data_IF_704161936465
#
_entry.id   IF_704161936465
#
_cell.length_a   1.000
_cell.length_b   1.000
_cell.length_c   1.000
_cell.angle_alpha   90.00
_cell.angle_beta   90.00
_cell.angle_gamma   90.00
#
_symmetry.space_group_name_H-M   'P 1'
#
loop_
_entity.id
_entity.type
_entity.pdbx_description
1 polymer ?
#
# COMPACT_ATOMS: atom_id res chain seq x y z
N UNK A 1 58.37 -8.45 -20.92
CA UNK A 1 57.64 -7.26 -19.92
C UNK A 1 56.32 -7.43 -19.70
N UNK A 2 55.91 -8.23 -18.30
CA UNK A 2 54.41 -8.86 -18.06
C UNK A 2 53.65 -7.29 -16.98
N UNK A 3 52.61 -7.25 -17.63
CA UNK A 3 52.15 -6.32 -16.92
C UNK A 3 50.89 -6.94 -16.03
N UNK A 4 51.43 -7.00 -14.79
CA UNK A 4 50.28 -7.43 -13.97
C UNK A 4 48.44 -6.67 -13.69
N UNK A 5 47.50 -7.29 -13.96
CA UNK A 5 46.28 -7.17 -13.52
C UNK A 5 46.36 -7.07 -12.17
N UNK A 6 45.86 -5.63 -12.00
CA UNK A 6 45.54 -5.25 -10.47
C UNK A 6 43.85 -5.72 -10.34
N UNK A 7 43.70 -6.71 -9.68
CA UNK A 7 42.42 -7.17 -9.29
C UNK A 7 42.06 -5.90 -8.04
N UNK A 8 40.92 -5.59 -8.53
CA UNK A 8 40.60 -4.20 -7.17
C UNK A 8 39.49 -5.08 -6.08
N UNK A 9 39.43 -5.75 -5.06
CA UNK A 9 38.67 -5.94 -4.39
C UNK A 9 37.14 -5.25 -3.93
N UNK A 10 37.37 -3.76 -4.55
CA UNK A 10 36.33 -2.93 -4.27
C UNK A 10 35.02 -3.02 -4.77
N UNK A 11 35.00 -3.75 -6.11
CA UNK A 11 34.21 -3.91 -7.29
C UNK A 11 33.67 -4.66 -7.02
N UNK A 12 33.85 -6.13 -6.40
CA UNK A 12 32.61 -7.26 -6.31
C UNK A 12 32.01 -6.51 -4.76
N UNK A 13 32.38 -6.03 -4.02
CA UNK A 13 31.45 -5.79 -2.53
C UNK A 13 30.51 -4.66 -3.08
N UNK A 14 30.60 -3.77 -4.07
CA UNK A 14 29.91 -2.78 -4.43
C UNK A 14 28.72 -3.70 -5.41
N UNK A 15 29.43 -4.37 -6.00
CA UNK A 15 28.19 -5.46 -7.05
C UNK A 15 26.95 -5.99 -6.45
N UNK A 16 27.81 -6.50 -5.14
CA UNK A 16 27.18 -7.30 -4.02
C UNK A 16 26.05 -6.24 -2.87
N UNK A 17 26.21 -5.12 -2.71
CA UNK A 17 25.62 -4.65 -2.21
C UNK A 17 24.56 -3.85 -3.13
N UNK A 18 24.53 -3.86 -4.37
CA UNK A 18 24.09 -3.22 -5.34
C UNK A 18 22.52 -4.18 -5.84
N UNK A 19 23.60 -5.84 -5.58
CA UNK A 19 22.13 -6.67 -6.25
C UNK A 19 21.22 -6.81 -4.30
N UNK A 20 22.04 -6.55 -3.34
CA UNK A 20 20.96 -6.72 -2.27
C UNK A 20 20.22 -5.81 -1.92
N UNK A 21 20.05 -4.73 -2.87
CA UNK A 21 19.08 -3.82 -2.44
C UNK A 21 18.04 -3.95 -4.09
N UNK A 22 17.84 -5.02 -4.74
CA UNK A 22 17.41 -4.91 -5.82
C UNK A 22 16.25 -6.59 -4.95
N UNK A 23 16.09 -6.97 -4.09
CA UNK A 23 15.25 -8.42 -3.56
C UNK A 23 15.41 -7.81 -2.19
N UNK A 24 14.51 -6.40 -1.50
CA UNK A 24 14.39 -6.62 -0.48
C UNK A 24 12.41 -6.96 0.07
N UNK A 25 11.97 -7.29 -1.20
CA UNK A 25 10.75 -7.67 -1.62
C UNK A 25 10.61 -9.04 -1.70
N UNK A 26 11.50 -9.88 -1.70
CA UNK A 26 11.84 -11.54 -2.50
C UNK A 26 10.92 -12.07 -0.99
N UNK A 27 9.78 -12.97 -1.22
CA UNK A 27 9.12 -13.71 -0.31
C UNK A 27 8.12 -12.81 0.22
N UNK A 28 7.89 -11.53 -0.71
CA UNK A 28 6.39 -11.27 -0.14
C UNK A 28 5.52 -10.98 -1.35
N UNK A 29 4.35 -11.30 -1.10
CA UNK A 29 3.15 -10.99 -1.80
C UNK A 29 2.45 -10.39 -1.66
N UNK A 30 1.92 -9.48 -2.70
CA UNK A 30 1.29 -7.65 -2.72
C UNK A 30 0.40 -7.92 -3.52
N UNK A 31 -0.58 -7.53 -2.90
CA UNK A 31 -1.95 -7.13 -3.83
C UNK A 31 -1.77 -5.32 -4.03
N UNK A 32 -1.86 -5.12 -5.32
CA UNK A 32 -2.24 -3.68 -6.00
C UNK A 32 -3.41 -3.71 -6.67
N UNK A 33 -3.96 -2.50 -5.67
CA UNK A 33 -5.55 -2.36 -6.46
C UNK A 33 -5.73 -0.80 -7.27
N UNK A 34 -4.88 -0.71 -7.74
CA UNK A 34 -4.39 0.60 -8.48
C UNK A 34 -5.11 -0.12 -10.04
N UNK A 35 -5.94 1.29 -10.18
CA UNK A 35 -6.27 0.75 -11.81
C UNK A 35 -5.57 1.77 -12.78
N UNK A 36 -5.05 3.33 -12.00
CA UNK A 36 -4.22 4.06 -13.27
C UNK A 36 -3.10 4.10 -12.35
N UNK A 37 -2.24 3.93 -13.44
CA UNK A 37 -0.45 3.94 -13.01
C UNK A 37 0.03 2.56 -11.93
N UNK A 38 -1.16 1.15 -12.37
CA UNK A 38 -0.97 0.37 -11.49
C UNK A 38 0.04 -0.95 -12.19
N UNK A 39 0.39 -0.71 -13.28
CA UNK A 39 1.23 -1.11 -14.03
C UNK A 39 3.13 -0.40 -13.19
N UNK A 40 2.81 0.43 -13.62
CA UNK A 40 4.61 1.30 -12.98
C UNK A 40 4.74 0.86 -11.38
N UNK A 41 3.50 0.79 -10.57
CA UNK A 41 3.73 0.48 -9.25
C UNK A 41 4.21 -1.09 -9.48
N UNK A 42 3.18 -1.94 -9.91
CA UNK A 42 3.90 -3.34 -9.88
C UNK A 42 4.94 -3.83 -10.40
N UNK A 43 5.25 -2.85 -11.63
CA UNK A 43 6.84 -3.52 -12.23
C UNK A 43 8.23 -2.70 -11.14
N UNK A 44 7.47 -1.60 -10.49
CA UNK A 44 8.48 -1.48 -9.39
C UNK A 44 8.72 -2.27 -8.47
N UNK A 45 7.30 -2.30 -7.61
CA UNK A 45 7.32 -3.89 -6.60
C UNK A 45 8.44 -5.24 -7.15
N UNK A 46 7.85 -5.76 -8.53
CA UNK A 46 8.49 -6.73 -8.97
C UNK A 46 9.94 -6.51 -8.80
N UNK A 47 10.37 -5.57 -9.47
CA UNK A 47 12.13 -5.08 -9.44
C UNK A 47 12.55 -4.93 -8.04
N UNK A 48 11.80 -5.12 -6.79
CA UNK A 48 12.58 -5.63 -5.84
C UNK A 48 11.55 -6.66 -5.02
N UNK A 49 11.70 -7.54 -6.10
CA UNK A 49 12.05 -9.20 -5.87
C UNK A 49 10.17 -9.61 -5.49
N UNK A 50 8.92 -8.77 -5.57
CA UNK A 50 7.76 -9.16 -4.57
C UNK A 50 7.13 -9.58 -5.79
N UNK A 51 6.55 -10.64 -5.11
CA UNK A 51 5.45 -11.63 -6.74
C UNK A 51 3.34 -10.38 -5.91
N UNK A 52 3.68 -9.99 -7.46
CA UNK A 52 2.61 -9.06 -7.71
C UNK A 52 0.95 -9.67 -7.65
N UNK A 53 0.08 -9.20 -7.23
CA UNK A 53 -1.14 -9.63 -7.23
C UNK A 53 -1.97 -8.79 -7.94
N UNK A 54 -2.11 -8.09 -8.99
CA UNK A 54 -2.51 -6.82 -9.84
C UNK A 54 -4.41 -7.05 -9.88
N UNK A 55 -5.07 -6.24 -9.11
CA UNK A 55 -6.42 -6.77 -8.64
C UNK A 55 -6.89 -5.25 -8.88
N UNK A 56 -7.23 -4.48 -9.81
CA UNK A 56 -7.56 -3.46 -9.99
C UNK A 56 -8.79 -3.17 -8.76
N UNK A 57 -8.99 -2.19 -8.06
CA UNK A 57 -10.30 -2.47 -7.65
C UNK A 57 -11.40 -1.45 -7.90
N UNK A 58 -11.14 -0.37 -8.72
CA UNK A 58 -11.85 0.57 -9.64
C UNK A 58 -11.95 0.85 -11.16
N UNK A 59 -12.53 0.79 -12.00
CA UNK A 59 -12.56 0.88 -13.40
C UNK A 59 -12.86 2.35 -13.45
N UNK A 60 -12.61 2.76 -15.01
CA UNK A 60 -13.01 4.19 -15.11
C UNK A 60 -14.14 3.06 -16.40
N UNK A 61 -15.80 4.09 -16.00
CA UNK A 61 -17.00 3.94 -17.14
C UNK A 61 -16.33 4.30 -18.38
N UNK A 62 -16.70 2.76 -19.46
CA UNK A 62 -16.75 3.14 -20.75
C UNK A 62 -16.99 3.94 -21.37
N UNK A 63 -16.49 5.23 -22.32
CA UNK A 63 -16.48 6.29 -22.81
C UNK A 63 -18.05 6.28 -23.01
N UNK A 64 -18.57 5.74 -23.69
CA UNK A 64 -19.54 5.30 -25.01
C UNK A 64 -20.99 5.26 -23.80
N UNK A 65 -20.32 4.46 -22.40
CA UNK A 65 -21.43 4.34 -21.48
C UNK A 65 -21.71 5.21 -20.33
N UNK A 66 -20.87 6.54 -20.74
CA UNK A 66 -20.91 7.45 -19.97
C UNK A 66 -21.56 8.78 -19.98
N UNK A 67 -23.14 7.97 -19.80
CA UNK A 67 -24.59 8.83 -19.88
C UNK A 67 -23.81 10.50 -19.20
N UNK A 68 -23.79 10.50 -18.32
CA UNK A 68 -23.59 11.95 -17.38
C UNK A 68 -22.75 12.46 -18.37
N UNK A 69 -21.42 11.88 -18.76
CA UNK A 69 -20.89 13.39 -19.21
C UNK A 69 -21.66 13.38 -21.15
N UNK A 70 -21.92 12.79 -21.51
CA UNK A 70 -22.60 12.75 -22.84
C UNK A 70 -23.79 13.90 -22.94
N UNK A 71 -24.35 13.51 -21.73
CA UNK A 71 -25.71 14.64 -21.37
C UNK A 71 -24.88 16.23 -21.02
N UNK A 72 -23.92 16.01 -19.94
CA UNK A 72 -23.44 17.46 -19.72
C UNK A 72 -22.70 18.10 -21.10
N UNK A 73 -21.78 16.81 -22.10
CA UNK A 73 -21.30 17.47 -22.85
C UNK A 73 -22.39 18.23 -24.05
N UNK A 74 -23.78 17.14 -24.36
CA UNK A 74 -24.84 18.11 -24.99
C UNK A 74 -25.31 19.60 -24.51
N UNK A 75 -25.45 19.91 -22.92
CA UNK A 75 -26.19 20.98 -22.41
C UNK A 75 -25.00 21.89 -22.52
N UNK A 76 -23.54 21.83 -22.20
CA UNK A 76 -22.44 22.61 -23.00
C UNK A 76 -22.62 23.09 -24.40
N UNK A 77 -22.66 22.18 -25.44
CA UNK A 77 -23.01 22.60 -26.52
C UNK A 77 -24.13 23.51 -27.11
N UNK A 78 -25.61 23.25 -26.52
CA UNK A 78 -26.72 23.76 -26.47
C UNK A 78 -26.23 25.19 -25.62
N UNK A 79 -25.84 25.47 -24.43
CA UNK A 79 -25.53 26.28 -24.04
C UNK A 79 -24.06 26.74 -23.86
N UNK A 80 -23.37 27.29 -25.08
CA UNK A 80 -22.23 27.38 -24.96
C UNK A 80 -21.67 28.51 -24.00
N UNK A 81 -20.60 27.80 -23.07
CA UNK A 81 -19.81 28.87 -22.38
C UNK A 81 -18.76 29.68 -22.85
N UNK A 82 -18.24 30.78 -22.02
CA UNK A 82 -17.50 32.00 -22.57
C UNK A 82 -15.97 31.62 -22.25
N UNK A 83 -16.12 30.78 -20.61
CA UNK A 83 -14.83 30.45 -20.33
C UNK A 83 -14.81 28.78 -20.10
N UNK A 84 -13.80 27.96 -19.81
CA UNK A 84 -13.29 26.90 -19.75
C UNK A 84 -12.42 26.80 -18.39
N UNK A 85 -12.47 25.99 -17.36
CA UNK A 85 -11.89 26.24 -16.84
C UNK A 85 -11.56 24.65 -16.36
N UNK A 86 -10.01 23.79 -16.66
CA UNK A 86 -9.68 22.42 -16.98
C UNK A 86 -8.92 22.07 -15.72
N UNK A 87 -9.17 21.12 -14.67
CA UNK A 87 -8.85 21.25 -13.36
C UNK A 87 -7.44 20.24 -13.38
N UNK A 88 -7.69 18.75 -14.70
CA UNK A 88 -6.84 18.03 -14.89
C UNK A 88 -6.73 17.65 -16.51
N UNK A 89 -5.79 17.83 -17.05
CA UNK A 89 -4.85 16.76 -18.71
C UNK A 89 -5.80 15.49 -18.56
N UNK A 90 -5.99 14.94 -17.33
CA UNK A 90 -6.50 13.41 -17.94
C UNK A 90 -7.93 13.51 -17.85
N UNK A 91 -8.56 14.53 -17.17
CA UNK A 91 -9.90 14.82 -17.36
C UNK A 91 -10.59 15.35 -18.69
N UNK A 92 -9.79 15.88 -19.22
CA UNK A 92 -9.67 17.04 -20.19
C UNK A 92 -9.69 15.61 -21.59
N UNK A 93 -8.70 14.64 -21.64
CA UNK A 93 -8.50 13.88 -22.84
C UNK A 93 -9.88 12.72 -22.76
N UNK A 94 -10.16 12.60 -21.33
CA UNK A 94 -11.10 11.43 -21.06
C UNK A 94 -12.62 12.22 -21.74
N UNK A 95 -12.60 13.42 -21.21
CA UNK A 95 -14.28 13.97 -22.10
C UNK A 95 -14.02 13.75 -23.60
N UNK A 96 -12.69 14.23 -24.31
CA UNK A 96 -12.94 14.55 -25.70
C UNK A 96 -12.64 13.10 -26.00
N UNK A 97 -12.62 11.83 -25.55
CA UNK A 97 -12.77 10.65 -26.00
C UNK A 97 -14.18 9.73 -25.98
N UNK A 98 -14.70 10.81 -24.36
CA UNK A 98 -16.23 10.10 -24.70
C UNK A 98 -16.93 10.90 -25.67
N UNK A 99 -16.42 12.09 -26.27
CA UNK A 99 -17.34 13.38 -27.32
C UNK A 99 -17.01 12.70 -28.40
N UNK A 100 -15.76 11.86 -28.76
CA UNK A 100 -15.40 11.00 -30.01
C UNK A 100 -16.62 10.09 -30.25
N UNK A 101 -16.38 9.01 -29.18
CA UNK A 101 -17.25 7.96 -28.94
C UNK A 101 -18.52 8.11 -29.18
N UNK A 102 -19.29 9.25 -29.23
CA UNK A 102 -20.87 9.71 -29.25
C UNK A 102 -20.90 10.37 -30.38
N UNK A 103 -19.91 11.07 -31.41
CA UNK A 103 -20.04 11.68 -32.09
C UNK A 103 -20.25 13.06 -31.79
N UNK A 104 -19.72 13.40 -30.50
CA UNK A 104 -20.01 15.12 -30.10
C UNK A 104 -18.67 15.88 -30.35
N UNK A 105 -17.67 15.11 -30.70
CA UNK A 105 -16.32 15.67 -31.08
C UNK A 105 -16.10 16.28 -31.69
N UNK A 106 -16.51 16.92 -32.52
CA UNK A 106 -16.22 17.96 -33.46
C UNK A 106 -16.78 18.96 -33.31
N UNK A 107 -18.08 19.35 -32.89
CA UNK A 107 -18.69 20.15 -32.64
C UNK A 107 -18.18 20.79 -30.43
N UNK A 108 -18.02 19.75 -30.16
CA UNK A 108 -17.04 20.37 -28.82
C UNK A 108 -15.76 20.83 -28.99
N UNK A 109 -14.72 20.29 -29.98
CA UNK A 109 -13.40 21.14 -30.55
C UNK A 109 -13.92 22.51 -30.92
N UNK A 110 -15.34 22.97 -31.92
CA UNK A 110 -15.50 24.03 -32.52
C UNK A 110 -15.99 24.94 -31.45
N UNK A 111 -16.43 24.50 -30.10
CA UNK A 111 -17.16 25.04 -29.14
C UNK A 111 -15.38 25.98 -28.39
N UNK A 112 -14.79 24.51 -28.02
CA UNK A 112 -13.45 25.13 -27.47
C UNK A 112 -12.71 26.18 -28.39
N UNK A 113 -12.77 26.19 -29.40
CA UNK A 113 -11.44 26.99 -29.99
C UNK A 113 -12.35 28.60 -30.17
N UNK A 114 -13.62 28.96 -29.56
CA UNK A 114 -14.14 30.11 -29.23
C UNK A 114 -14.36 30.12 -27.44
N UNK A 115 -13.60 29.55 -26.90
CA UNK A 115 -13.20 30.01 -25.37
C UNK A 115 -12.27 30.67 -25.15
N UNK A 116 -12.17 31.39 -23.88
CA UNK A 116 -11.09 31.54 -22.97
C UNK A 116 -10.84 30.32 -21.85
N UNK A 117 -9.72 30.05 -22.82
CA UNK A 117 -9.28 28.61 -21.59
C UNK A 117 -8.55 28.68 -20.17
N UNK A 118 -8.91 28.43 -18.93
CA UNK A 118 -8.11 28.15 -17.78
C UNK A 118 -7.57 26.97 -17.36
N UNK A 119 -6.35 26.92 -17.44
CA UNK A 119 -6.05 25.33 -17.31
C UNK A 119 -4.83 25.14 -16.03
N UNK A 120 -4.94 23.86 -15.17
CA UNK A 120 -4.17 24.33 -14.25
C UNK A 120 -2.93 23.53 -14.44
N UNK A 121 -1.37 23.89 -14.49
CA UNK A 121 -0.25 23.09 -14.66
C UNK A 121 0.18 22.58 -15.87
N UNK A 122 1.17 22.42 -15.71
CA UNK A 122 1.82 22.87 -17.36
C UNK A 122 1.67 21.24 -18.10
N UNK A 123 1.15 19.87 -17.15
CA UNK A 123 0.41 18.97 -17.66
C UNK A 123 -0.96 19.00 -18.25
N UNK A 124 -1.77 19.83 -17.54
CA UNK A 124 -2.63 20.06 -18.57
C UNK A 124 -2.57 20.92 -19.90
N UNK A 125 -2.14 21.65 -19.58
CA UNK A 125 -1.44 22.93 -20.73
C UNK A 125 -1.15 21.77 -22.23
N UNK A 126 -0.10 21.24 -21.35
CA UNK A 126 0.58 20.54 -22.59
C UNK A 126 0.01 18.83 -23.40
N UNK A 127 -1.35 18.60 -22.55
CA UNK A 127 -2.65 17.80 -22.75
C UNK A 127 -3.66 18.49 -23.90
N UNK A 128 -3.62 19.97 -24.00
CA UNK A 128 -4.47 20.83 -24.74
C UNK A 128 -3.63 20.65 -26.15
N UNK A 129 -2.23 21.00 -25.94
CA UNK A 129 -2.05 20.52 -26.92
C UNK A 129 -1.58 19.23 -27.78
N UNK A 130 -1.54 18.22 -27.12
CA UNK A 130 -1.28 17.00 -27.43
C UNK A 130 -2.94 16.26 -27.59
N UNK A 131 -3.92 17.02 -27.61
CA UNK A 131 -5.35 16.76 -28.74
C UNK A 131 -5.44 17.79 -29.51
N UNK A 132 -4.44 18.73 -30.25
CA UNK A 132 -4.76 19.65 -31.42
C UNK A 132 -5.64 20.55 -30.84
N UNK A 133 -5.94 20.84 -29.41
CA UNK A 133 -7.15 22.16 -29.30
C UNK A 133 -6.15 23.55 -29.52
N UNK A 134 -6.71 24.06 -30.19
CA UNK A 134 -6.42 25.67 -30.11
C UNK A 134 -7.82 26.96 -29.44
N UNK A 135 -8.14 26.80 -28.33
CA UNK A 135 -8.70 28.03 -27.81
C UNK A 135 -8.74 29.26 -28.44
N UNK A 136 -9.34 30.22 -27.96
CA UNK A 136 -9.04 31.26 -28.64
C UNK A 136 -7.93 31.98 -27.69
N UNK A 137 -7.80 32.02 -26.19
CA UNK A 137 -7.07 32.09 -25.31
C UNK A 137 -6.63 31.14 -23.76
N UNK A 138 -5.76 30.94 -23.99
CA UNK A 138 -5.47 29.75 -22.89
C UNK A 138 -4.83 30.75 -21.78
N UNK A 139 -4.80 30.44 -20.50
CA UNK A 139 -4.08 30.37 -19.16
C UNK A 139 -3.42 29.31 -18.47
N UNK A 140 -2.46 29.30 -17.97
CA UNK A 140 -2.02 28.64 -17.08
C UNK A 140 -2.01 29.13 -15.76
N UNK A 141 -2.61 28.03 -14.77
CA UNK A 141 -2.50 28.38 -13.41
C UNK A 141 -2.15 27.49 -12.80
N UNK A 142 -1.19 27.88 -11.20
CA UNK A 142 -0.83 26.65 -10.61
C UNK A 142 -1.95 26.08 -9.54
N UNK A 143 -2.53 26.58 -9.20
CA UNK A 143 -4.18 25.99 -8.50
C UNK A 143 -5.53 26.41 -8.75
N UNK A 144 -6.04 25.90 -8.65
CA UNK A 144 -7.53 26.32 -9.03
C UNK A 144 -8.41 27.56 -9.09
N UNK A 145 -8.18 27.65 -7.42
CA UNK A 145 -8.19 28.86 -7.35
C UNK A 145 -7.80 29.86 -7.64
N UNK A 146 -6.53 30.26 -8.44
CA UNK A 146 -6.14 31.02 -9.27
C UNK A 146 -6.80 31.21 -10.57
N UNK A 147 -7.11 30.15 -10.56
CA UNK A 147 -8.32 30.20 -12.49
C UNK A 147 -9.54 30.80 -11.98
N UNK A 148 -10.26 30.53 -10.85
CA UNK A 148 -11.82 30.68 -10.34
C UNK A 148 -11.45 32.41 -10.02
N UNK A 149 -10.54 33.56 -9.32
CA UNK A 149 -10.00 34.33 -9.27
C UNK A 149 -10.07 35.07 -10.51
N UNK A 150 -9.13 34.69 -11.83
CA UNK A 150 -8.97 35.19 -12.85
C UNK A 150 -10.57 35.12 -13.60
N UNK A 151 -11.35 34.22 -13.45
CA UNK A 151 -12.79 34.25 -14.41
C UNK A 151 -13.43 35.01 -13.40
N UNK A 152 -13.06 35.36 -12.12
CA UNK A 152 -14.23 35.83 -11.33
C UNK A 152 -13.77 37.63 -11.98
N UNK A 153 -12.72 37.98 -11.97
CA UNK A 153 -11.91 39.19 -12.72
C UNK A 153 -12.39 39.93 -13.87
N UNK A 154 -12.62 38.46 -14.78
CA UNK A 154 -12.43 38.52 -16.21
C UNK A 154 -14.49 38.97 -17.19
N UNK A 155 -14.50 39.02 -18.15
CA UNK A 155 -15.74 39.23 -18.45
C UNK A 155 -17.04 37.94 -18.41
N UNK A 156 -16.43 36.76 -18.39
CA UNK A 156 -17.04 35.41 -18.71
C UNK A 156 -18.37 35.35 -17.86
N UNK A 157 -19.40 35.13 -18.24
CA UNK A 157 -20.46 35.06 -17.57
C UNK A 157 -20.69 33.86 -17.55
N UNK A 158 -20.46 32.55 -18.80
CA UNK A 158 -21.21 31.36 -18.38
C UNK A 158 -20.28 30.61 -18.55
N UNK A 159 -19.97 29.74 -17.34
CA UNK A 159 -18.56 29.43 -17.00
C UNK A 159 -18.52 27.84 -17.28
N UNK A 160 -18.15 27.19 -17.93
CA UNK A 160 -17.82 25.11 -17.71
C UNK A 160 -16.43 24.47 -17.03
N UNK A 161 -16.85 23.97 -16.08
CA UNK A 161 -15.72 24.07 -15.52
C UNK A 161 -15.71 22.20 -15.26
N UNK A 162 -14.65 21.44 -15.35
CA UNK A 162 -14.15 20.33 -15.64
C UNK A 162 -13.85 20.01 -14.48
N UNK A 163 -14.40 19.43 -13.97
CA UNK A 163 -13.88 18.67 -12.28
C UNK A 163 -13.14 17.48 -12.35
N UNK A 164 -11.74 17.19 -11.69
CA UNK A 164 -11.24 15.95 -11.23
C UNK A 164 -12.33 15.28 -10.87
N UNK A 165 -12.08 13.93 -11.12
CA UNK A 165 -12.95 12.89 -10.91
C UNK A 165 -13.86 12.74 -9.19
N UNK A 166 -13.41 13.11 -8.84
CA UNK A 166 -14.19 14.34 -7.17
C UNK A 166 -14.19 15.26 -7.23
N UNK A 167 -16.03 15.42 -6.87
CA UNK A 167 -16.54 16.37 -6.29
C UNK A 167 -15.66 17.53 -5.78
N UNK A 168 -15.23 18.71 -6.45
CA UNK A 168 -14.80 19.98 -5.83
C UNK A 168 -15.74 21.17 -5.83
N UNK A 169 -16.36 21.10 -5.01
CA UNK A 169 -17.58 21.76 -4.52
C UNK A 169 -17.19 23.34 -4.43
N UNK A 170 -15.81 24.04 -3.68
CA UNK A 170 -15.31 24.39 -3.27
C UNK A 170 -15.29 26.04 -4.53
N UNK A 171 -14.44 25.60 -5.68
CA UNK A 171 -14.27 26.12 -7.24
C UNK A 171 -15.78 26.48 -7.62
N UNK A 172 -16.87 25.91 -7.28
CA UNK A 172 -17.88 25.82 -8.05
C UNK A 172 -18.82 26.97 -7.37
N UNK A 173 -18.89 26.78 -6.10
CA UNK A 173 -19.66 27.52 -5.40
C UNK A 173 -18.75 28.87 -5.14
N UNK A 174 -17.86 29.74 -5.40
CA UNK A 174 -17.21 30.60 -5.72
C UNK A 174 -17.63 31.30 -6.83
N UNK A 175 -17.64 30.85 -8.12
CA UNK A 175 -17.82 31.18 -9.22
C UNK A 175 -20.02 31.79 -9.14
N UNK A 176 -19.93 30.55 -8.42
CA UNK A 176 -21.84 30.97 -8.54
C UNK A 176 -22.13 32.10 -7.43
N UNK A 177 -21.37 32.27 -6.14
CA UNK A 177 -21.52 33.67 -5.58
C UNK A 177 -20.96 34.50 -6.21
N UNK A 178 -19.94 34.76 -7.04
CA UNK A 178 -19.62 36.05 -7.97
C UNK A 178 -20.92 35.90 -9.25
N UNK A 179 -21.56 35.55 -8.70
CA UNK A 179 -22.84 35.82 -10.39
C UNK A 179 -22.78 35.03 -11.74
N UNK A 180 -21.78 33.98 -11.41
CA UNK A 180 -21.36 33.42 -12.69
C UNK A 180 -22.71 32.48 -12.87
N UNK A 181 -22.79 32.41 -14.49
CA UNK A 181 -23.28 31.06 -14.79
C UNK A 181 -22.66 29.34 -15.18
N UNK A 182 -22.76 28.44 -14.11
CA UNK A 182 -21.87 27.43 -14.02
C UNK A 182 -22.26 26.27 -14.65
N UNK A 183 -21.74 25.56 -15.77
CA UNK A 183 -21.94 24.19 -16.09
C UNK A 183 -20.70 23.51 -15.24
N UNK A 184 -20.83 22.08 -15.06
CA UNK A 184 -19.98 21.25 -14.26
C UNK A 184 -20.13 20.28 -15.37
N UNK A 185 -18.80 19.65 -15.14
CA UNK A 185 -18.78 18.82 -16.07
C UNK A 185 -17.16 17.62 -15.18
N UNK A 186 -17.97 16.36 -14.90
CA UNK A 186 -17.03 15.68 -14.13
C UNK A 186 -16.72 14.33 -15.29
N UNK A 187 -16.06 14.31 -16.20
CA UNK A 187 -15.50 13.65 -17.33
C UNK A 187 -15.03 12.61 -17.32
N UNK A 188 -15.01 11.70 -16.40
CA UNK A 188 -15.13 10.25 -16.40
C UNK A 188 -15.59 10.17 -14.60
N UNK A 189 -16.17 8.53 -14.73
CA UNK A 189 -16.95 8.28 -13.17
C UNK A 189 -15.66 6.90 -12.70
N UNK A 190 -15.63 6.59 -11.52
CA UNK A 190 -14.82 5.05 -11.20
C UNK A 190 -16.27 4.35 -10.84
N UNK A 191 -15.79 3.41 -11.73
CA UNK A 191 -17.34 2.19 -10.74
C UNK A 191 -16.42 0.94 -10.29
N UNK A 192 -17.27 0.23 -9.36
CA UNK A 192 -16.26 -0.75 -8.76
C UNK A 192 -16.11 -1.63 -9.82
N UNK A 193 -14.72 -2.32 -10.12
CA UNK A 193 -14.35 -3.24 -10.91
C UNK A 193 -15.35 -4.85 -10.82
N UNK A 194 -14.88 -5.66 -11.55
CA UNK A 194 -15.19 -6.76 -11.54
C UNK A 194 -15.23 -7.55 -10.53
N UNK A 195 -16.71 -7.71 -9.16
CA UNK A 195 -16.37 -8.31 -8.34
C UNK A 195 -15.74 -9.68 -7.99
N UNK A 196 -15.39 -10.73 -8.94
CA UNK A 196 -14.83 -11.69 -9.07
C UNK A 196 -12.87 -11.68 -8.64
N UNK A 197 -12.75 -10.86 -9.08
CA UNK A 197 -11.41 -10.02 -9.28
C UNK A 197 -11.06 -9.82 -7.77
N UNK A 198 -12.29 -8.76 -7.38
CA UNK A 198 -12.06 -8.28 -6.10
C UNK A 198 -12.13 -9.25 -4.96
N UNK A 199 -12.79 -10.27 -5.31
CA UNK A 199 -13.13 -11.33 -4.17
C UNK A 199 -12.04 -11.87 -3.94
N UNK A 200 -11.22 -12.51 -5.34
CA UNK A 200 -10.45 -13.37 -5.25
C UNK A 200 -9.11 -12.33 -4.33
N UNK A 201 -9.05 -11.01 -4.42
CA UNK A 201 -7.33 -10.57 -3.48
C UNK A 201 -8.09 -10.82 -2.12
N UNK A 202 -9.94 -10.66 -1.90
CA UNK A 202 -9.97 -10.32 -0.65
C UNK A 202 -10.16 -11.67 0.00
N UNK A 203 -10.28 -13.14 -0.63
CA UNK A 203 -9.71 -14.44 -0.22
C UNK A 203 -7.98 -14.51 -0.09
N UNK A 204 -7.75 -13.99 -0.70
CA UNK A 204 -6.00 -14.52 -0.57
C UNK A 204 -5.58 -13.32 1.08
N UNK A 205 -6.29 -12.41 0.89
CA UNK A 205 -5.81 -11.65 2.34
C UNK A 205 -6.29 -12.26 3.42
N UNK A 206 -7.76 -12.57 3.67
CA UNK A 206 -7.89 -13.12 4.36
C UNK A 206 -7.42 -14.63 4.96
N UNK A 207 -6.84 -15.25 3.77
CA UNK A 207 -6.08 -16.99 3.77
C UNK A 207 -4.50 -16.64 4.00
N UNK A 208 -4.25 -15.15 4.41
CA UNK A 208 -3.01 -14.28 4.88
C UNK A 208 -2.02 -15.12 3.95
N UNK A 209 -2.20 -15.06 2.67
CA UNK A 209 -1.81 -15.79 1.59
C UNK A 209 -0.90 -14.00 0.88
N UNK A 210 -1.42 -13.07 1.00
CA UNK A 210 -0.65 -11.70 0.74
C UNK A 210 0.01 -11.29 2.44
N UNK A 211 1.54 -10.50 2.01
CA UNK A 211 1.62 -9.80 2.79
C UNK A 211 1.25 -8.19 2.66
N UNK A 212 1.14 -7.90 1.74
CA UNK A 212 0.25 -6.50 2.01
C UNK A 212 -0.77 -6.01 0.58
N UNK A 213 -1.39 -5.21 0.82
CA UNK A 213 -2.37 -4.63 0.23
C UNK A 213 -2.03 -3.13 0.00
N UNK A 214 -1.67 -2.63 -1.50
CA UNK A 214 -1.35 -1.20 -1.52
C UNK A 214 -2.90 -0.60 -2.21
N UNK A 215 -2.90 0.51 -1.49
CA UNK A 215 -4.39 1.10 -1.93
C UNK A 215 -3.74 2.59 -2.69
N UNK A 216 -4.54 3.29 -3.73
CA UNK A 216 -3.90 4.48 -3.78
C UNK A 216 -4.81 5.56 -3.96
N UNK A 217 -6.18 5.31 -3.89
CA UNK A 217 -7.23 5.73 -3.51
C UNK A 217 -8.60 5.46 -2.93
N UNK A 218 -9.23 6.63 -1.84
CA UNK A 218 -10.05 5.49 -0.78
C UNK A 218 -11.25 5.54 -1.54
N UNK A 219 -11.51 5.12 -2.59
CA UNK A 219 -12.97 4.59 -3.16
C UNK A 219 -12.37 2.78 -3.47
N UNK A 220 -11.13 2.70 -3.70
CA UNK A 220 -10.35 1.34 -3.80
C UNK A 220 -10.80 0.58 -2.65
N UNK A 221 -10.34 1.24 -1.82
CA UNK A 221 -10.86 0.42 0.42
C UNK A 221 -12.41 0.21 -0.11
N UNK A 222 -12.76 1.59 -0.28
CA UNK A 222 -14.37 1.30 -0.12
C UNK A 222 -15.05 -0.19 -0.79
N UNK A 223 -14.54 0.18 -1.86
CA UNK A 223 -15.07 -1.15 -2.56
C UNK A 223 -14.15 -2.65 -2.73
N UNK A 224 -12.94 -2.91 -1.67
CA UNK A 224 -12.58 -3.96 -1.27
C UNK A 224 -13.32 -4.48 -0.05
N UNK A 225 -13.72 -3.00 0.46
CA UNK A 225 -15.03 -3.06 1.67
C UNK A 225 -16.38 -3.70 1.39
N UNK A 226 -16.38 -3.34 0.76
CA UNK A 226 -18.19 -3.53 -0.19
C UNK A 226 -18.08 -5.09 -0.74
N UNK A 227 -16.76 -5.13 -1.27
CA UNK A 227 -16.87 -6.77 -2.08
C UNK A 227 -16.58 -7.90 -0.37
N UNK A 228 -15.97 -7.68 -0.04
CA UNK A 228 -15.80 -8.24 1.57
C UNK A 228 -16.92 -8.54 2.45
N UNK A 229 -17.96 -7.60 2.64
CA UNK A 229 -18.89 -7.41 3.80
C UNK A 229 -19.92 -8.22 2.46
N UNK A 230 -20.21 -8.26 1.12
CA UNK A 230 -21.02 -9.09 0.63
C UNK A 230 -20.48 -10.46 0.14
N UNK A 231 -19.25 -10.80 0.45
CA UNK A 231 -19.26 -12.25 0.45
C UNK A 231 -19.04 -12.93 2.26
N UNK A 232 -19.66 -12.13 3.07
CA UNK A 232 -19.04 -12.31 4.20
C UNK A 232 -17.91 -12.46 5.12
N UNK A 233 -16.97 -12.08 4.42
CA UNK A 233 -15.62 -11.95 4.84
C UNK A 233 -14.99 -10.87 5.39
N UNK A 234 -15.76 -9.56 5.90
CA UNK A 234 -15.48 -8.12 6.13
C UNK A 234 -14.92 -8.32 7.59
N UNK A 235 -15.24 -9.11 8.56
CA UNK A 235 -14.54 -9.41 10.05
C UNK A 235 -13.00 -9.91 9.50
N UNK A 236 -12.87 -11.10 9.21
CA UNK A 236 -11.61 -11.68 8.58
C UNK A 236 -11.00 -10.74 7.89
N UNK A 237 -11.05 -9.88 7.13
CA UNK A 237 -10.44 -9.24 6.20
C UNK A 237 -9.79 -7.98 7.53
N UNK A 238 -10.52 -7.39 8.46
CA UNK A 238 -10.04 -6.60 9.27
C UNK A 238 -9.17 -7.37 10.30
N UNK A 239 -9.48 -8.33 10.98
CA UNK A 239 -8.39 -9.19 11.44
C UNK A 239 -7.39 -9.30 10.60
N UNK A 240 -7.31 -10.01 9.93
CA UNK A 240 -6.00 -9.83 9.00
C UNK A 240 -5.25 -8.50 8.94
N UNK A 241 -5.99 -7.34 8.89
CA UNK A 241 -5.27 -5.90 8.98
C UNK A 241 -4.85 -5.63 10.21
N UNK A 242 -5.80 -6.41 11.21
CA UNK A 242 -5.42 -5.20 12.66
C UNK A 242 -4.25 -5.98 13.44
N UNK A 243 -4.22 -7.71 12.90
CA UNK A 243 -3.03 -8.69 13.35
C UNK A 243 -2.03 -8.68 12.48
N UNK A 244 -1.84 -7.32 11.70
CA UNK A 244 -0.41 -7.53 10.97
C UNK A 244 -0.22 -8.47 9.96
N UNK A 245 -0.70 -9.81 9.71
CA UNK A 245 -0.79 -10.77 9.29
C UNK A 245 -1.07 -10.26 7.34
N UNK A 246 -1.26 -9.17 7.05
CA UNK A 246 -1.92 -8.32 6.46
C UNK A 246 -1.40 -7.11 6.22
N UNK A 247 -0.68 -6.31 5.38
CA UNK A 247 -0.58 -4.64 5.71
C UNK A 247 -1.12 -4.22 4.88
N UNK A 248 -2.19 -3.24 5.46
CA UNK A 248 -2.57 -2.15 4.31
C UNK A 248 -1.58 -0.58 4.71
N UNK A 249 -1.17 -0.88 3.08
CA UNK A 249 -0.46 0.22 2.64
C UNK A 249 -1.13 1.74 1.86
N UNK A 250 -0.85 2.55 2.09
CA UNK A 250 -1.57 3.69 1.33
C UNK A 250 -1.24 4.82 1.19
N UNK A 251 -1.03 5.45 0.16
CA UNK A 251 -0.39 6.62 -0.02
C UNK A 251 -0.43 7.49 0.33
N UNK A 252 -1.14 8.33 1.01
CA UNK A 252 -1.55 8.99 2.02
C UNK A 252 -2.97 9.48 2.65
N UNK A 253 -3.10 10.15 3.69
CA UNK A 253 -4.51 10.31 4.70
C UNK A 253 -5.37 10.33 3.63
N UNK A 254 -6.32 11.27 2.29
CA UNK A 254 -7.41 10.66 2.00
C UNK A 254 -7.92 9.23 1.87
N UNK A 255 -6.91 8.41 1.05
CA UNK A 255 -6.80 7.07 1.58
C UNK A 255 -6.76 6.22 2.69
N UNK A 256 -6.34 6.61 3.61
CA UNK A 256 -6.28 6.01 5.45
C UNK A 256 -7.41 6.17 5.57
N UNK A 257 -7.90 7.20 5.14
CA UNK A 257 -9.52 7.38 6.41
C UNK A 257 -10.33 6.12 6.31
N UNK A 258 -10.76 5.83 5.15
CA UNK A 258 -11.92 4.16 5.29
C UNK A 258 -11.06 3.35 6.27
N UNK A 259 -9.66 3.12 6.19
CA UNK A 259 -9.50 2.16 6.74
C UNK A 259 -9.05 2.09 8.43
N UNK A 260 -8.74 3.84 8.38
CA UNK A 260 -8.83 4.19 10.23
C UNK A 260 -10.59 4.19 10.65
N UNK A 261 -11.54 4.81 10.06
CA UNK A 261 -13.08 5.08 10.02
C UNK A 261 -13.44 3.04 10.37
N UNK A 262 -12.73 2.16 9.82
CA UNK A 262 -12.64 0.61 10.31
C UNK A 262 -12.03 0.00 11.29
N UNK A 263 -11.02 1.07 12.43
CA UNK A 263 -10.05 0.38 13.55
C UNK A 263 -9.14 -0.03 12.87
N UNK A 264 -8.63 0.07 11.35
CA UNK A 264 -7.26 -0.22 11.14
C UNK A 264 -6.40 0.88 10.70
N UNK A 265 -5.06 0.54 11.50
CA UNK A 265 -4.06 1.80 11.10
C UNK A 265 -3.38 1.13 9.78
N UNK A 266 -3.40 1.58 8.72
CA UNK A 266 -2.36 1.37 7.29
C UNK A 266 -1.00 2.19 7.50
N UNK A 267 -0.09 1.38 6.75
CA UNK A 267 1.11 2.10 6.70
C UNK A 267 0.82 3.31 5.68
N UNK A 268 1.48 4.66 5.80
CA UNK A 268 1.80 5.33 4.85
C UNK A 268 2.72 6.13 4.69
N UNK A 269 3.68 6.70 3.93
CA UNK A 269 4.76 7.24 3.24
C UNK A 269 4.51 8.70 3.86
N UNK A 270 5.55 9.44 4.69
CA UNK A 270 5.63 11.00 4.58
C UNK A 270 5.50 11.71 3.69
N UNK A 271 5.44 11.30 2.27
CA UNK A 271 5.22 12.34 1.26
C UNK A 271 4.23 10.99 0.46
N UNK A 272 3.33 11.24 -0.53
CA UNK A 272 2.37 10.64 -0.83
C UNK A 272 2.47 10.45 -2.24
N UNK A 273 3.65 9.72 -2.28
CA UNK A 273 4.27 9.40 -3.70
C UNK A 273 3.87 7.87 -3.90
N UNK A 274 4.03 7.23 -4.87
CA UNK A 274 4.27 5.90 -5.54
C UNK A 274 5.55 5.28 -5.05
N UNK A 275 6.75 5.86 -4.96
CA UNK A 275 7.98 5.60 -4.72
C UNK A 275 8.46 5.13 -3.16
N UNK A 276 7.58 6.16 -2.70
CA UNK A 276 8.05 6.29 -1.25
C UNK A 276 6.84 4.88 -0.46
N UNK A 277 5.46 4.59 -0.54
CA UNK A 277 5.02 3.33 -0.95
C UNK A 277 5.84 2.14 -0.78
N UNK A 278 6.86 1.99 -2.49
CA UNK A 278 7.73 1.02 -2.40
C UNK A 278 8.57 1.25 -1.29
N UNK A 279 9.66 2.30 -1.27
CA UNK A 279 10.54 1.98 -0.28
C UNK A 279 10.08 1.93 1.04
N UNK A 280 9.10 2.16 1.85
CA UNK A 280 8.38 2.04 3.19
C UNK A 280 8.22 0.39 2.69
N UNK A 281 7.65 -0.29 2.01
CA UNK A 281 7.09 -1.28 1.87
C UNK A 281 8.55 -2.37 1.98
N UNK A 282 10.01 -2.24 0.86
CA UNK A 282 11.04 -2.39 1.07
C UNK A 282 11.85 -2.54 2.64
N UNK A 283 11.26 -1.51 3.74
CA UNK A 283 12.22 -0.87 4.95
C UNK A 283 11.40 -2.05 5.74
N UNK A 284 10.25 -2.09 5.61
CA UNK A 284 9.29 -2.92 6.28
C UNK A 284 9.68 -4.26 6.26
N UNK A 285 9.99 -4.58 5.49
CA UNK A 285 10.07 -6.11 5.12
C UNK A 285 11.73 -6.79 5.44
N UNK A 286 12.60 -5.61 5.57
CA UNK A 286 13.76 -5.58 5.75
C UNK A 286 13.91 -5.88 7.21
N UNK A 287 12.78 -5.14 7.86
CA UNK A 287 12.75 -5.12 9.68
C UNK A 287 12.16 -6.12 10.12
N UNK A 288 11.20 -7.32 9.03
CA UNK A 288 10.69 -7.93 9.43
C UNK A 288 11.52 -9.24 9.15
N UNK A 289 12.94 -9.07 8.49
CA UNK A 289 13.24 -10.04 8.00
C UNK A 289 13.89 -10.56 9.87
N UNK A 290 14.18 -12.20 9.64
CA UNK A 290 14.48 -13.02 10.87
C UNK A 290 15.70 -13.84 10.34
N UNK A 291 16.63 -13.65 11.09
CA UNK A 291 18.31 -14.40 10.64
C UNK A 291 18.86 -15.16 12.43
N UNK A 292 18.93 -16.62 11.99
CA UNK A 292 18.89 -16.94 13.50
C UNK A 292 20.33 -18.02 12.97
N UNK A 293 21.08 -18.03 13.37
CA UNK A 293 22.47 -19.05 13.64
C UNK A 293 21.52 -20.17 14.08
N UNK A 294 21.72 -21.95 12.92
CA UNK A 294 21.13 -22.64 13.91
C UNK A 294 22.85 -23.95 13.67
N UNK A 295 22.25 -25.15 14.35
CA UNK A 295 23.43 -26.13 13.74
C UNK A 295 23.17 -26.67 12.17
N UNK A 296 22.69 -26.25 11.62
CA UNK A 296 22.64 -26.59 10.33
C UNK A 296 22.65 -25.29 9.01
N UNK A 297 23.02 -24.31 9.61
CA UNK A 297 23.99 -23.20 8.81
C UNK A 297 22.78 -22.25 9.11
N UNK A 298 23.04 -21.03 8.68
CA UNK A 298 22.24 -19.71 8.96
C UNK A 298 20.63 -19.94 7.97
N UNK A 299 19.86 -19.20 8.25
CA UNK A 299 18.62 -19.65 8.51
C UNK A 299 18.34 -18.26 8.30
N UNK A 300 17.60 -17.87 7.13
CA UNK A 300 16.81 -16.54 6.93
C UNK A 300 15.55 -16.61 6.46
N UNK A 301 14.51 -16.00 7.29
CA UNK A 301 12.95 -16.14 7.00
C UNK A 301 12.35 -14.69 6.78
N UNK A 302 11.90 -14.44 5.28
CA UNK A 302 11.82 -13.20 5.02
C UNK A 302 10.54 -13.85 4.31
N UNK A 303 9.36 -12.86 4.92
CA UNK A 303 8.20 -13.50 4.24
C UNK A 303 7.55 -14.67 4.57
N UNK A 304 7.14 -15.29 2.97
CA UNK A 304 7.37 -17.06 2.80
C UNK A 304 8.37 -17.52 2.76
N UNK A 305 9.28 -17.02 1.82
CA UNK A 305 10.26 -18.00 1.76
C UNK A 305 11.70 -17.78 3.08
N UNK A 306 11.81 -19.45 3.21
CA UNK A 306 13.28 -19.66 4.13
C UNK A 306 13.88 -19.85 3.18
N UNK A 307 15.27 -19.38 3.70
CA UNK A 307 16.35 -20.19 3.31
C UNK A 307 17.67 -21.05 4.59
N UNK A 308 17.95 -21.71 4.00
CA UNK A 308 19.07 -22.09 4.81
C UNK A 308 20.06 -22.59 4.19
N UNK A 309 21.16 -21.60 4.43
CA UNK A 309 22.60 -21.57 3.52
C UNK A 309 21.79 -21.68 2.26
N UNK A 310 22.20 -22.14 1.23
CA UNK A 310 22.20 -22.18 -0.59
C UNK A 310 19.95 -23.01 -0.67
N UNK A 311 19.86 -23.52 0.36
CA UNK A 311 18.51 -23.91 -0.30
C UNK A 311 17.50 -23.26 0.60
N UNK A 312 16.39 -23.18 -0.47
CA UNK A 312 15.28 -22.01 -0.63
C UNK A 312 14.47 -23.02 -0.32
N UNK A 313 13.48 -22.76 0.40
CA UNK A 313 11.83 -23.42 0.64
C UNK A 313 11.00 -22.36 0.79
N UNK A 314 9.04 -22.32 0.09
CA UNK A 314 8.45 -21.65 0.25
C UNK A 314 7.12 -21.98 1.05
N UNK A 315 6.99 -21.47 2.06
CA UNK A 315 6.18 -21.57 3.53
C UNK A 315 4.69 -21.56 3.47
N UNK A 316 3.88 -22.12 3.67
CA UNK A 316 2.67 -21.79 4.01
C UNK A 316 2.14 -20.57 5.14
N UNK A 317 1.12 -19.46 5.31
CA UNK A 317 1.18 -19.09 6.24
C UNK A 317 1.25 -19.44 7.18
N UNK A 318 0.72 -20.80 7.35
CA UNK A 318 0.80 -21.14 9.57
C UNK A 318 2.05 -21.56 9.61
N UNK A 319 3.03 -22.09 8.55
CA UNK A 319 4.21 -22.24 8.76
C UNK A 319 5.16 -21.51 8.47
N UNK A 320 4.84 -20.23 8.01
CA UNK A 320 5.66 -18.92 8.10
C UNK A 320 5.48 -18.40 9.84
N UNK A 321 4.11 -18.70 10.40
CA UNK A 321 3.66 -17.98 11.81
C UNK A 321 4.55 -19.10 12.98
N UNK A 322 4.56 -20.35 12.54
CA UNK A 322 4.99 -21.58 13.32
C UNK A 322 6.41 -20.83 13.37
N UNK A 323 7.15 -20.78 11.91
CA UNK A 323 8.54 -20.73 11.92
C UNK A 323 9.34 -19.09 12.28
N UNK A 324 8.57 -18.06 12.47
CA UNK A 324 8.56 -16.80 13.11
C UNK A 324 8.56 -17.26 14.30
N UNK A 325 7.66 -17.68 14.92
CA UNK A 325 7.55 -18.01 16.70
C UNK A 325 9.18 -18.44 17.43
N UNK A 326 8.90 -19.83 16.79
CA UNK A 326 10.61 -20.58 16.89
C UNK A 326 11.82 -19.75 16.82
N UNK A 327 11.96 -18.96 15.45
CA UNK A 327 12.94 -18.13 15.52
C UNK A 327 13.19 -16.85 16.61
N UNK A 328 12.07 -16.36 16.94
CA UNK A 328 11.95 -15.33 17.64
C UNK A 328 12.21 -15.85 19.07
N UNK A 329 11.90 -17.05 19.46
CA UNK A 329 12.20 -17.25 20.74
C UNK A 329 13.30 -18.30 20.73
N UNK A 330 14.28 -17.99 19.44
CA UNK A 330 16.00 -18.19 19.49
C UNK A 330 16.51 -19.31 20.51
N UNK A 331 15.89 -20.36 19.87
CA UNK A 331 15.91 -22.12 20.56
C UNK A 331 15.38 -22.14 22.36
N UNK A 332 14.61 -20.79 22.89
CA UNK A 332 13.78 -21.77 23.77
C UNK A 332 12.68 -22.09 23.15
N UNK A 333 12.12 -23.08 24.36
CA UNK A 333 11.02 -24.07 24.24
C UNK A 333 9.38 -23.52 24.19
N UNK A 334 8.88 -23.26 23.19
CA UNK A 334 7.43 -22.50 23.18
C UNK A 334 6.37 -23.83 23.03
N UNK A 335 5.93 -23.69 24.14
CA UNK A 335 4.82 -24.57 24.43
C UNK A 335 3.52 -24.92 23.47
N UNK A 336 2.74 -26.00 23.10
CA UNK A 336 1.52 -26.03 22.32
C UNK A 336 0.67 -25.20 22.62
N UNK A 337 0.20 -24.51 24.01
CA UNK A 337 -0.86 -23.75 23.46
C UNK A 337 -0.23 -22.26 23.18
N UNK A 338 1.12 -22.40 23.06
CA UNK A 338 1.63 -20.53 23.28
C UNK A 338 1.70 -20.70 21.25
N UNK A 339 1.60 -21.91 21.01
CA UNK A 339 2.11 -21.71 19.42
C UNK A 339 0.85 -21.75 19.02
N UNK A 340 -0.19 -22.37 19.31
CA UNK A 340 -1.71 -22.19 18.99
C UNK A 340 -2.03 -20.73 18.96
N UNK A 341 -1.86 -20.25 19.86
CA UNK A 341 -1.97 -18.69 20.11
C UNK A 341 -1.25 -17.82 19.36
N UNK A 342 -0.04 -18.01 19.15
CA UNK A 342 0.92 -17.30 18.21
C UNK A 342 0.57 -17.47 16.61
N UNK A 343 -0.36 -18.71 15.99
CA UNK A 343 -0.56 -19.10 14.60
C UNK A 343 -1.86 -18.40 14.77
N UNK A 344 -1.86 -17.37 13.41
CA UNK A 344 -3.50 -17.18 13.24
C UNK A 344 -4.23 -18.48 12.66
N UNK A 345 -5.65 -18.72 12.53
CA UNK A 345 -6.35 -19.91 11.58
C UNK A 345 -5.89 -21.14 12.20
N UNK A 346 -4.93 -21.17 13.71
CA UNK A 346 -4.79 -22.76 14.14
C UNK A 346 -5.56 -23.09 15.36
N UNK A 347 -6.49 -24.04 14.92
CA UNK A 347 -7.38 -24.79 15.68
C UNK A 347 -7.02 -26.12 16.16
N UNK A 348 -6.40 -25.79 17.37
CA UNK A 348 -6.25 -27.30 18.54
C UNK A 348 -4.90 -27.80 18.31
N UNK A 349 -4.38 -28.59 19.24
CA UNK A 349 -2.95 -29.30 19.12
C UNK A 349 -3.00 -30.56 18.22
N UNK A 350 -4.12 -31.11 17.24
CA UNK A 350 -3.85 -31.31 16.09
C UNK A 350 -3.05 -30.60 14.75
N UNK A 351 -4.00 -29.85 14.88
CA UNK A 351 -3.76 -28.95 13.61
C UNK A 351 -2.72 -28.33 13.54
N UNK A 352 -1.60 -27.92 14.97
CA UNK A 352 -0.47 -28.08 15.27
C UNK A 352 0.76 -28.60 14.75
N UNK A 353 0.15 -30.23 15.00
CA UNK A 353 0.90 -31.31 15.05
C UNK A 353 1.24 -31.60 13.83
N UNK A 354 0.12 -31.54 12.85
CA UNK A 354 -0.12 -31.47 11.77
C UNK A 354 0.82 -30.58 10.68
N UNK A 355 0.83 -29.34 11.29
CA UNK A 355 1.03 -28.05 10.55
C UNK A 355 2.61 -28.25 10.51
N UNK A 356 3.23 -28.68 11.88
CA UNK A 356 4.62 -28.91 12.19
C UNK A 356 5.65 -29.78 11.04
N UNK A 357 4.49 -31.25 11.54
CA UNK A 357 4.86 -32.12 10.80
C UNK A 357 5.02 -32.30 9.31
N UNK A 358 3.94 -30.90 8.57
CA UNK A 358 4.05 -31.00 7.04
C UNK A 358 5.41 -29.84 7.23
N UNK A 359 5.57 -28.85 7.99
CA UNK A 359 6.66 -27.97 8.22
C UNK A 359 8.15 -29.25 7.86
N UNK A 360 8.23 -29.67 9.08
CA UNK A 360 9.66 -30.63 8.95
C UNK A 360 9.58 -30.96 7.50
N UNK A 361 8.89 -31.63 6.07
CA UNK A 361 9.18 -32.37 5.05
C UNK A 361 9.61 -31.54 4.26
N UNK A 362 9.24 -29.88 4.54
CA UNK A 362 9.50 -29.25 3.38
C UNK A 362 11.18 -28.76 3.73
N UNK A 363 10.97 -28.28 5.29
CA UNK A 363 12.43 -28.15 5.57
C UNK A 363 14.02 -28.41 5.05
N UNK A 364 14.80 -28.00 4.84
CA UNK A 364 15.63 -28.74 4.16
C UNK A 364 16.88 -29.32 4.80
N UNK A 365 17.08 -29.38 6.54
CA UNK A 365 17.52 -30.12 7.16
C UNK A 365 16.64 -29.95 8.60
N UNK A 366 16.80 -30.96 10.23
CA UNK A 366 16.09 -31.24 10.96
C UNK A 366 15.91 -29.98 12.18
N UNK A 367 15.74 -28.28 11.37
CA UNK A 367 15.46 -27.26 12.33
C UNK A 367 14.62 -27.22 13.57
N UNK A 368 13.17 -27.91 13.29
CA UNK A 368 12.08 -28.03 14.25
C UNK A 368 12.48 -29.40 15.26
N UNK A 369 12.58 -28.84 16.33
CA UNK A 369 12.74 -30.06 17.47
C UNK A 369 11.59 -30.36 18.11
N UNK A 370 11.03 -31.45 18.45
CA UNK A 370 10.50 -31.69 20.03
C UNK A 370 10.61 -31.75 21.46
N UNK A 371 10.74 -31.04 21.97
CA UNK A 371 10.51 -31.50 23.68
C UNK A 371 9.55 -31.80 23.92
N UNK A 372 9.63 -33.32 24.49
CA UNK A 372 8.50 -34.05 25.05
C UNK A 372 8.14 -33.51 26.10
N UNK A 373 6.78 -33.28 26.00
CA UNK A 373 5.67 -32.98 27.43
C UNK A 373 5.69 -31.55 27.64
N UNK A 374 7.17 -30.82 27.13
CA UNK A 374 6.89 -29.21 26.79
C UNK A 374 6.66 -28.48 25.47
N UNK A 375 6.54 -29.21 24.53
CA UNK A 375 6.63 -27.86 23.03
C UNK A 375 7.34 -28.42 21.85
N UNK A 376 8.02 -27.33 21.35
CA UNK A 376 8.60 -27.06 20.17
C UNK A 376 9.75 -26.17 20.52
N UNK A 377 11.03 -26.42 19.54
CA UNK A 377 12.32 -25.16 20.03
C UNK A 377 12.91 -25.41 18.26
N UNK A 378 13.15 -24.30 17.92
CA UNK A 378 14.52 -24.22 16.98
C UNK A 378 15.54 -24.95 17.49
N UNK A 379 16.51 -25.82 16.47
CA UNK A 379 17.70 -26.52 16.32
C UNK A 379 19.04 -25.27 16.34
N UNK A 380 19.41 -24.45 17.31
CA UNK A 380 20.35 -23.39 17.53
C UNK A 380 21.63 -23.65 17.85
N UNK A 381 22.51 -22.86 17.44
CA UNK A 381 24.01 -23.08 17.56
C UNK A 381 24.12 -22.74 19.45
N UNK A 382 24.87 -23.39 19.99
CA UNK A 382 25.13 -22.61 21.67
C UNK A 382 25.50 -21.87 21.63
N UNK A 383 26.42 -21.16 20.85
CA UNK A 383 26.93 -19.91 21.41
C UNK A 383 25.95 -18.20 22.04
N UNK A 384 24.57 -18.63 22.03
CA UNK A 384 24.03 -17.64 22.36
C UNK A 384 23.23 -17.98 24.05
N UNK A 385 23.10 -19.25 24.47
CA UNK A 385 22.78 -19.20 25.76
C UNK A 385 23.41 -18.80 27.19
N UNK A 386 24.55 -17.88 26.79
CA UNK A 386 25.55 -17.97 27.91
C UNK A 386 25.16 -16.64 28.18
N UNK A 387 24.41 -15.82 28.38
CA UNK A 387 23.93 -14.14 28.79
C UNK A 387 22.86 -13.93 29.47
N UNK A 388 22.32 -15.09 29.70
CA UNK A 388 20.67 -14.55 31.18
C UNK A 388 20.61 -15.89 32.18
N UNK A 389 22.11 -16.08 32.37
CA UNK A 389 21.82 -17.21 33.98
C UNK A 389 23.23 -16.91 34.14
N UNK A 390 24.27 -15.71 34.90
CA UNK A 390 25.01 -15.31 35.73
C UNK A 390 24.51 -14.52 36.54
N UNK A 391 23.70 -14.53 37.22
CA UNK A 391 23.38 -13.94 38.36
C UNK A 391 24.49 -14.70 39.82
N UNK A 392 25.36 -14.05 40.30
CA UNK A 392 26.35 -14.49 41.47
C UNK A 392 25.50 -15.22 42.99
N UNK A 393 25.24 -16.33 42.79
CA UNK A 393 24.96 -16.47 44.17
C UNK A 393 25.83 -16.15 45.53
N UNK A 394 26.14 -14.71 45.66
CA UNK A 394 27.01 -14.74 47.12
C UNK A 394 26.38 -15.17 48.05
N UNK A 395 26.83 -16.28 48.66
CA UNK A 395 26.05 -16.95 50.31
C UNK A 395 26.65 -15.75 51.28
N UNK A 396 25.63 -15.33 51.92
CA UNK A 396 26.43 -15.64 53.48
C UNK A 396 27.60 -14.34 54.13
N UNK A 397 26.73 -14.00 55.09
CA UNK A 397 26.57 -13.76 56.31
C UNK A 397 26.43 -12.59 56.83
N UNK A 398 25.40 -12.57 57.98
CA UNK A 398 24.95 -12.54 59.09
C UNK A 398 25.93 -11.32 59.50
N UNK A 399 24.92 -9.84 60.12
CA UNK A 399 24.74 -9.32 61.39
C UNK A 399 24.33 -7.61 61.39
N UNK A 400 23.54 -7.62 61.95
CA UNK A 400 23.61 -6.70 63.11
C UNK A 400 22.54 -5.23 62.39
N UNK A 401 21.32 -5.00 63.20
CA UNK A 401 21.09 -4.17 63.79
C UNK A 401 20.87 -2.18 63.58
N UNK A 402 19.69 -1.91 63.02
CA UNK A 402 19.71 -0.17 62.80
C UNK A 402 18.59 0.28 62.45
N UNK A 403 17.50 0.46 63.41
CA UNK A 403 16.27 1.18 63.10
C UNK A 403 16.82 2.84 62.86
N UNK A 404 16.27 3.12 61.97
CA UNK A 404 15.68 4.68 61.42
C UNK A 404 14.41 4.92 60.94
N UNK A 405 13.72 5.68 61.29
CA UNK A 405 12.28 5.98 60.77
C UNK A 405 12.95 7.98 60.26
N UNK A 406 12.13 7.87 59.11
CA UNK A 406 11.95 9.12 58.43
C UNK A 406 10.70 9.32 57.21
N UNK A 407 9.97 9.71 57.51
CA UNK A 407 8.23 10.42 57.25
C UNK A 407 8.86 11.11 55.86
N UNK A 408 7.44 10.68 55.21
CA UNK A 408 6.81 11.27 54.59
C UNK A 408 7.39 12.85 53.77
N UNK A 409 6.96 13.29 52.70
CA UNK A 409 6.38 14.72 52.25
C UNK A 409 6.08 14.17 50.63
N UNK A 410 4.72 14.26 50.33
CA UNK A 410 3.85 14.60 49.31
C UNK A 410 4.07 16.10 49.13
N UNK A 411 4.14 16.37 47.77
CA UNK A 411 3.69 17.85 47.12
C UNK A 411 3.40 17.67 45.32
N UNK A 412 1.98 17.68 45.55
CA UNK A 412 0.86 18.31 44.54
C UNK A 412 1.39 19.52 44.73
N UNK A 413 0.99 20.39 43.08
CA UNK A 413 0.56 21.57 42.60
C UNK A 413 1.36 21.71 40.94
N UNK A 414 0.83 21.68 39.98
CA UNK A 414 -0.02 22.35 39.49
C UNK A 414 -0.34 22.25 38.00
#
# INVERSE_FOLDING_TARGET
>A
MARSQDDDPGSDQASALADGHLHELRGQRIGVTASRRGGDLCSALERHGAQVLHVPALSVVPAEHDIPVINATKALLERRPDALLVSTGYGLRRWLETADATGLGGHLREVIAGLEMVVRGSKAAGQVAALDLEPESMTVVTHVNEGVDLIIDGTARRVAVQLPGVHDDAAVQRLFLAGRDVQTLVPYRLQHAGRPAVQSLVQEACARRLNAIVFIAAPAVDSVFAVARNAGLYDELLRAFKDGSVVPAVVGEVCARPLQDAGVEPVMPDRPRMAEIVRLLCERAEDERLHVETRHGHLELRGSRLTVEDDEVWLTPQQVAVMRALATANGAVISRPELIKAVPGLEGAHALEMTVSRLRRKLPAPLVRTVVKRGYCLDITSSHRSRAMDVPNDGGTDAGIGAGKGQVVMEASR
#
